data_IF_320286297928
#
_entry.id   IF_320286297928
#
_cell.length_a   1.000
_cell.length_b   1.000
_cell.length_c   1.000
_cell.angle_alpha   90.00
_cell.angle_beta   90.00
_cell.angle_gamma   90.00
#
_symmetry.space_group_name_H-M   'P 1'
#
loop_
_entity.id
_entity.type
_entity.pdbx_description
1 polymer ?
#
# COMPACT_ATOMS: atom_id res chain seq x y z
N UNK A 1 -9.90 -23.74 -5.60
CA UNK A 1 -9.13 -22.79 -6.59
C UNK A 1 -7.74 -23.08 -6.42
N UNK A 2 -6.80 -23.66 -7.16
CA UNK A 2 -5.50 -23.78 -7.75
C UNK A 2 -4.69 -22.76 -6.83
N UNK A 3 -4.35 -22.63 -5.88
CA UNK A 3 -3.53 -21.65 -5.45
C UNK A 3 -2.11 -21.66 -6.47
N UNK A 4 -1.80 -20.37 -7.39
CA UNK A 4 -0.51 -19.96 -7.42
C UNK A 4 0.19 -19.68 -6.99
N UNK A 5 1.84 -19.57 -6.99
CA UNK A 5 3.11 -19.17 -6.08
C UNK A 5 3.66 -17.82 -7.24
N UNK A 6 3.91 -16.90 -6.85
CA UNK A 6 5.33 -16.53 -7.70
C UNK A 6 6.44 -16.23 -6.61
N UNK A 7 7.44 -16.27 -7.27
CA UNK A 7 8.28 -16.19 -6.74
C UNK A 7 9.72 -15.15 -7.28
N UNK A 8 9.84 -13.67 -6.75
CA UNK A 8 10.90 -12.87 -7.27
C UNK A 8 12.30 -13.14 -6.47
N UNK A 9 13.10 -12.98 -7.81
CA UNK A 9 14.52 -12.30 -6.78
C UNK A 9 14.41 -10.92 -6.52
N UNK A 10 15.07 -10.15 -5.70
CA UNK A 10 15.14 -8.61 -5.62
C UNK A 10 16.46 -8.74 -4.52
N UNK A 11 17.14 -8.12 -4.70
CA UNK A 11 17.85 -7.21 -3.79
C UNK A 11 17.68 -7.19 -2.38
N UNK A 12 18.49 -7.36 -1.22
CA UNK A 12 17.86 -7.14 0.37
C UNK A 12 17.57 -5.33 0.58
N UNK A 13 18.74 -4.85 -0.59
CA UNK A 13 18.07 -3.58 -0.20
C UNK A 13 16.78 -2.95 -0.40
N UNK A 14 16.70 -3.30 -1.51
CA UNK A 14 15.50 -3.24 -2.44
C UNK A 14 13.76 -4.08 -1.53
N UNK A 15 14.33 -4.75 -1.18
CA UNK A 15 13.11 -5.56 -0.21
C UNK A 15 12.95 -4.66 1.07
N UNK A 16 14.26 -4.36 1.46
CA UNK A 16 13.99 -3.37 2.83
C UNK A 16 12.69 -1.78 2.57
N UNK A 17 13.33 -1.62 1.42
CA UNK A 17 12.33 -0.48 0.41
C UNK A 17 11.47 -0.76 0.17
N UNK A 18 10.93 -1.89 -0.21
CA UNK A 18 8.95 -2.27 -0.58
C UNK A 18 8.34 -3.24 0.72
N UNK A 19 9.30 -2.70 1.75
CA UNK A 19 8.56 -3.40 3.27
C UNK A 19 8.42 -2.05 3.94
N UNK A 20 9.18 -1.03 3.58
CA UNK A 20 8.81 0.22 4.13
C UNK A 20 7.26 0.98 3.65
N UNK A 21 7.93 0.89 2.28
CA UNK A 21 6.72 1.79 0.92
C UNK A 21 5.38 0.45 1.63
N UNK A 22 5.57 -0.62 2.03
CA UNK A 22 3.82 -1.38 2.13
C UNK A 22 3.53 -1.21 3.95
N UNK A 23 4.46 -0.96 4.43
CA UNK A 23 4.19 -0.54 6.10
C UNK A 23 3.22 1.12 5.63
N UNK A 24 4.05 2.14 5.40
CA UNK A 24 3.50 2.97 4.90
C UNK A 24 2.13 3.23 4.25
N UNK A 25 2.30 2.54 3.35
CA UNK A 25 0.67 2.17 2.80
C UNK A 25 -0.46 1.32 3.79
N UNK A 26 -0.04 0.78 5.02
CA UNK A 26 -0.95 -0.08 5.88
C UNK A 26 -1.21 -1.27 5.12
N UNK A 27 0.00 -2.31 4.69
CA UNK A 27 -0.37 -3.17 3.51
C UNK A 27 0.65 -4.31 4.42
N UNK A 28 0.03 -5.55 3.63
CA UNK A 28 1.04 -6.18 4.00
C UNK A 28 2.06 -6.68 3.00
N UNK A 29 3.58 -6.80 2.78
CA UNK A 29 4.20 -7.03 1.52
C UNK A 29 3.27 -7.63 0.12
N UNK A 30 3.01 -8.84 0.57
CA UNK A 30 2.44 -9.38 -0.78
C UNK A 30 0.88 -8.49 -0.74
N UNK A 31 0.20 -7.87 -0.32
CA UNK A 31 -0.88 -7.30 -0.78
C UNK A 31 -0.62 -6.33 -1.72
N UNK A 32 0.53 -5.43 -1.21
CA UNK A 32 1.16 -4.00 -1.79
C UNK A 32 1.94 -4.42 -3.36
N UNK A 33 2.52 -5.76 -3.16
CA UNK A 33 3.09 -6.13 -4.83
C UNK A 33 2.27 -6.74 -5.11
N UNK A 34 1.27 -7.29 -5.13
CA UNK A 34 -0.47 -7.33 -5.38
C UNK A 34 -0.77 -6.38 -6.43
N UNK A 35 -1.06 -4.85 -5.60
CA UNK A 35 -1.57 -4.05 -5.96
C UNK A 35 -0.78 -3.37 -7.36
N UNK A 36 0.40 -3.67 -6.80
CA UNK A 36 1.34 -2.96 -7.78
C UNK A 36 1.04 -3.17 -9.18
N UNK A 37 1.21 -4.99 -9.35
CA UNK A 37 1.18 -5.82 -10.11
C UNK A 37 0.05 -5.39 -11.24
N UNK A 38 -1.05 -5.68 -10.39
CA UNK A 38 -2.45 -5.28 -11.01
C UNK A 38 -3.01 -3.66 -11.23
N UNK A 39 -2.30 -2.83 -11.07
CA UNK A 39 -2.05 -1.16 -11.54
C UNK A 39 -1.47 -1.06 -12.35
N UNK A 40 -0.62 -1.96 -12.89
CA UNK A 40 0.55 -1.70 -13.88
C UNK A 40 -0.54 -2.42 -15.24
N UNK A 41 -1.21 -3.77 -14.81
CA UNK A 41 -2.33 -4.18 -15.91
C UNK A 41 -3.42 -3.19 -15.99
N UNK A 42 -4.05 -2.19 -15.57
CA UNK A 42 -5.31 -1.77 -15.38
C UNK A 42 -5.79 -2.38 -14.66
N UNK A 43 -6.08 -4.01 -13.71
CA UNK A 43 -6.83 -4.23 -13.62
C UNK A 43 -6.93 -2.82 -12.00
N UNK A 44 -8.71 -3.18 -11.89
CA UNK A 44 -8.94 -2.51 -10.56
C UNK A 44 -9.71 -3.63 -9.84
N UNK A 45 -9.10 -3.52 -8.51
CA UNK A 45 -9.66 -5.15 -8.04
C UNK A 45 -10.84 -4.84 -7.01
N UNK A 46 -11.96 -5.19 -7.18
CA UNK A 46 -13.04 -4.47 -6.31
C UNK A 46 -12.78 -4.59 -4.94
N UNK A 47 -11.69 -4.37 -4.16
CA UNK A 47 -11.14 -4.22 -3.09
C UNK A 47 -10.38 -3.27 -3.23
N UNK A 48 -10.14 -2.99 -4.30
CA UNK A 48 -9.17 -1.15 -4.70
C UNK A 48 -9.61 0.10 -3.69
N UNK A 49 -11.10 0.14 -3.90
CA UNK A 49 -12.16 0.85 -3.17
C UNK A 49 -11.63 0.94 -1.44
N UNK A 50 -11.45 -0.42 -1.01
CA UNK A 50 -11.15 -0.46 0.59
C UNK A 50 -9.63 -0.12 0.44
N UNK A 51 -8.87 -0.01 0.16
CA UNK A 51 -7.19 -0.20 -0.05
C UNK A 51 -7.09 1.38 -0.11
N UNK A 52 -7.61 2.36 -1.34
CA UNK A 52 -7.88 3.71 -1.55
C UNK A 52 -8.55 4.36 -0.43
N UNK A 53 -9.77 3.76 0.02
CA UNK A 53 -9.86 4.85 1.32
C UNK A 53 -9.11 4.60 2.33
N UNK A 54 -8.92 3.30 2.88
CA UNK A 54 -7.06 3.66 3.45
C UNK A 54 -6.74 4.24 3.56
N UNK A 55 -5.83 4.71 2.31
CA UNK A 55 -4.69 5.45 2.22
C UNK A 55 -5.28 7.36 2.14
N UNK A 56 -6.43 7.02 1.59
CA UNK A 56 -6.90 8.12 1.99
C UNK A 56 -7.73 8.62 3.38
N UNK A 57 -7.87 8.48 4.09
CA UNK A 57 -8.22 8.31 5.69
C UNK A 57 -7.20 8.78 6.46
N UNK A 58 -5.94 7.59 6.09
CA UNK A 58 -4.39 8.12 6.74
C UNK A 58 -4.07 9.38 6.17
N UNK A 59 -4.26 10.12 5.00
CA UNK A 59 -4.22 11.21 4.32
C UNK A 59 -4.72 12.38 5.34
N UNK A 60 -5.49 12.31 5.12
CA UNK A 60 -7.51 13.03 6.31
C UNK A 60 -6.58 13.16 7.72
N UNK A 61 -5.88 12.26 8.05
CA UNK A 61 -5.87 12.24 9.43
C UNK A 61 -4.35 12.69 9.89
N UNK A 62 -3.63 13.14 9.32
CA UNK A 62 -2.38 13.57 8.99
C UNK A 62 -2.58 15.32 8.72
N UNK A 63 -3.41 15.46 7.88
CA UNK A 63 -3.74 16.85 7.33
C UNK A 63 -4.28 17.24 8.90
N UNK A 64 -5.42 16.52 9.32
CA UNK A 64 -6.30 17.55 10.49
C UNK A 64 -5.29 17.17 11.66
N UNK A 65 -4.13 16.74 12.18
CA UNK A 65 -3.21 16.36 12.88
C UNK A 65 -2.41 17.57 12.83
N UNK A 66 -2.29 18.18 11.54
CA UNK A 66 -1.27 19.24 11.21
C UNK A 66 -2.36 20.70 11.46
N UNK A 67 -3.52 20.98 11.17
CA UNK A 67 -4.04 21.77 11.43
C UNK A 67 -4.39 21.92 13.02
N UNK A 68 -4.80 21.26 13.61
CA UNK A 68 -4.95 21.03 15.31
C UNK A 68 -3.62 21.63 16.08
N UNK A 69 -2.67 21.00 15.25
CA UNK A 69 -1.43 21.61 15.67
C UNK A 69 -0.76 22.93 15.51
N UNK A 70 -1.44 23.65 14.92
CA UNK A 70 -1.35 24.87 14.24
C UNK A 70 -2.18 25.94 14.92
N UNK A 71 -3.25 25.43 15.74
CA UNK A 71 -4.34 25.88 16.06
C UNK A 71 -3.96 26.23 17.38
N UNK A 72 -2.73 25.71 18.35
CA UNK A 72 -2.33 26.25 19.64
C UNK A 72 -0.85 27.02 19.74
#
# INVERSE_FOLDING_TARGET
MKESRLSIRISPDELEEIKRDASDAGMTLADYCLSAIREKRGIQPEAFDNISLHRRIKILENQIAALIGKAA
#
